data_IF_590906992893
#
_entry.id   IF_590906992893
#
_cell.length_a   1.000
_cell.length_b   1.000
_cell.length_c   1.000
_cell.angle_alpha   90.00
_cell.angle_beta   90.00
_cell.angle_gamma   90.00
#
_symmetry.space_group_name_H-M   'P 1'
#
loop_
_entity.id
_entity.type
_entity.pdbx_description
1 polymer ?
#
# COMPACT_ATOMS: atom_id res chain seq x y z
N UNK A 1 25.89 -43.03 30.08
CA UNK A 1 25.77 -42.37 31.08
C UNK A 1 26.53 -41.17 30.18
N UNK A 2 25.85 -39.76 29.88
CA UNK A 2 26.58 -38.44 28.85
C UNK A 2 26.61 -39.00 27.15
N UNK A 3 25.79 -38.09 26.84
CA UNK A 3 25.14 -37.00 26.86
C UNK A 3 25.61 -36.06 26.06
N UNK A 4 25.36 -35.61 24.98
CA UNK A 4 26.08 -34.45 24.24
C UNK A 4 25.17 -33.94 22.58
N UNK A 5 23.77 -33.45 22.64
CA UNK A 5 23.34 -32.90 21.40
C UNK A 5 24.47 -31.91 20.22
N UNK A 6 24.47 -32.27 19.54
CA UNK A 6 25.04 -31.52 18.04
C UNK A 6 24.18 -30.86 17.48
N UNK A 7 23.74 -29.55 17.69
CA UNK A 7 22.97 -28.63 17.36
C UNK A 7 23.33 -28.48 15.66
N UNK A 8 22.73 -29.45 14.86
CA UNK A 8 22.82 -28.41 13.29
C UNK A 8 21.51 -27.63 13.43
N UNK A 9 22.55 -26.71 12.85
CA UNK A 9 22.49 -25.31 12.51
C UNK A 9 21.41 -25.50 11.34
N UNK A 10 20.02 -25.85 11.23
CA UNK A 10 19.22 -25.52 9.71
C UNK A 10 19.67 -24.36 9.87
N UNK A 11 20.14 -24.37 8.12
CA UNK A 11 20.62 -22.95 7.57
C UNK A 11 18.96 -22.68 7.22
N UNK A 12 18.45 -21.50 7.51
CA UNK A 12 17.33 -20.44 7.04
C UNK A 12 17.82 -20.45 5.61
N UNK A 13 16.70 -20.65 4.93
CA UNK A 13 16.29 -20.21 3.34
C UNK A 13 16.61 -18.82 3.53
N UNK A 14 18.08 -18.41 2.53
CA UNK A 14 17.75 -17.19 2.00
C UNK A 14 16.48 -16.14 2.14
N UNK A 15 15.84 -15.62 2.72
CA UNK A 15 14.99 -14.59 1.89
C UNK A 15 15.31 -14.65 0.78
N UNK A 16 14.07 -15.18 -0.49
CA UNK A 16 14.00 -15.07 -1.54
C UNK A 16 14.16 -13.35 -2.13
N UNK A 17 15.04 -12.92 -2.68
CA UNK A 17 14.81 -11.44 -3.00
C UNK A 17 13.91 -11.12 -3.22
N UNK A 18 13.21 -9.94 -2.89
CA UNK A 18 11.67 -9.99 -3.19
C UNK A 18 12.11 -9.06 -4.94
N UNK A 19 11.74 -9.00 -5.72
CA UNK A 19 11.65 -8.76 -6.75
C UNK A 19 11.66 -6.73 -6.78
N UNK A 20 12.66 -6.46 -6.70
CA UNK A 20 12.31 -4.50 -6.23
C UNK A 20 11.43 -4.04 -7.74
N UNK A 21 10.15 -4.06 -7.61
CA UNK A 21 9.16 -3.36 -8.48
C UNK A 21 10.14 -2.15 -8.41
N UNK A 22 10.66 -1.38 -9.36
CA UNK A 22 10.74 0.09 -9.52
C UNK A 22 9.64 0.38 -9.76
N UNK A 23 8.93 0.80 -8.77
CA UNK A 23 7.71 1.68 -9.19
C UNK A 23 8.33 3.18 -9.50
N UNK A 24 8.36 3.31 -10.77
CA UNK A 24 8.73 4.66 -11.27
C UNK A 24 7.25 5.67 -10.72
N UNK A 25 7.54 6.27 -9.57
CA UNK A 25 6.54 7.44 -8.71
C UNK A 25 6.66 8.34 -9.79
N UNK A 26 5.62 8.32 -10.41
CA UNK A 26 5.70 9.44 -11.83
C UNK A 26 4.43 10.47 -10.96
N UNK A 27 5.85 11.35 -9.83
CA UNK A 27 5.28 12.30 -9.69
C UNK A 27 4.50 13.25 -10.08
N UNK A 28 3.16 13.98 -9.60
CA UNK A 28 2.83 15.17 -9.58
C UNK A 28 2.53 15.03 -8.04
N UNK A 29 3.69 15.28 -7.24
CA UNK A 29 3.13 14.81 -6.06
C UNK A 29 3.50 16.05 -4.60
N UNK A 30 3.51 16.66 -5.15
CA UNK A 30 3.10 17.80 -4.04
C UNK A 30 1.72 18.32 -4.01
N UNK A 31 0.63 18.35 -4.88
CA UNK A 31 -0.70 19.04 -4.49
C UNK A 31 -1.49 17.91 -3.60
N UNK A 32 -2.11 18.14 -2.65
CA UNK A 32 -2.58 17.71 -1.53
C UNK A 32 -4.15 17.50 -2.94
N UNK A 33 -4.72 16.39 -3.27
CA UNK A 33 -6.33 16.07 -3.79
C UNK A 33 -7.01 17.00 -3.30
N UNK A 34 -7.72 17.54 -3.49
CA UNK A 34 -9.27 18.41 -3.28
C UNK A 34 -10.12 18.20 -1.94
N UNK A 35 -10.54 18.56 -1.05
CA UNK A 35 -11.13 18.20 0.23
C UNK A 35 -12.33 17.33 -0.38
N UNK A 36 -13.38 17.18 -1.10
CA UNK A 36 -14.32 16.72 -1.76
C UNK A 36 -13.95 15.16 -2.32
N UNK A 37 -12.71 15.36 -3.46
CA UNK A 37 -12.10 14.32 -3.68
C UNK A 37 -11.45 13.15 -2.62
N UNK A 38 -11.13 13.78 -1.31
CA UNK A 38 -10.90 13.18 -0.23
C UNK A 38 -12.20 12.35 0.56
N UNK A 39 -13.20 12.86 0.41
CA UNK A 39 -14.50 12.49 0.82
C UNK A 39 -15.21 11.48 0.28
N UNK A 40 -14.94 11.46 -1.09
CA UNK A 40 -15.35 10.53 -2.20
C UNK A 40 -14.74 9.48 -2.17
N UNK A 41 -12.93 9.48 -1.79
CA UNK A 41 -11.98 8.51 -1.64
C UNK A 41 -12.33 7.80 -0.36
N UNK A 42 -12.30 8.19 1.13
CA UNK A 42 -13.23 7.96 2.08
C UNK A 42 -14.15 7.11 1.87
N UNK A 43 -15.56 7.94 1.16
CA UNK A 43 -16.70 6.64 1.02
C UNK A 43 -16.52 5.43 0.46
N UNK A 44 -15.83 5.70 -0.70
CA UNK A 44 -15.57 4.46 -1.53
C UNK A 44 -15.13 3.34 -0.98
N UNK A 45 -14.21 3.40 -0.21
CA UNK A 45 -13.21 2.98 0.88
C UNK A 45 -13.74 2.27 1.75
N UNK A 46 -14.90 3.05 2.69
CA UNK A 46 -15.86 2.46 3.46
C UNK A 46 -16.90 1.65 2.70
N UNK A 47 -17.09 1.92 2.02
CA UNK A 47 -18.24 0.87 1.40
C UNK A 47 -17.87 -0.50 0.17
N UNK A 48 -16.38 -0.34 0.22
CA UNK A 48 -15.62 -1.61 -0.79
C UNK A 48 -14.52 -2.42 0.49
N UNK A 49 -14.12 -1.86 1.07
CA UNK A 49 -13.53 -2.58 1.78
C UNK A 49 -13.27 -2.33 3.51
N UNK A 50 -14.33 -1.32 3.73
CA UNK A 50 -14.71 -1.71 5.73
C UNK A 50 -13.82 -0.03 6.17
N UNK A 51 -13.88 0.58 7.16
CA UNK A 51 -13.25 1.22 7.84
C UNK A 51 -11.59 1.21 8.10
N UNK A 52 -11.09 0.05 8.12
CA UNK A 52 -9.81 -0.04 8.38
C UNK A 52 -8.87 0.80 6.72
N UNK A 53 -9.69 0.11 5.63
CA UNK A 53 -8.96 0.71 4.80
C UNK A 53 -9.14 2.14 4.43
N UNK A 54 -10.16 2.75 4.57
CA UNK A 54 -11.05 4.48 4.94
C UNK A 54 -9.84 5.32 5.73
N UNK A 55 -9.16 4.26 6.78
CA UNK A 55 -8.35 5.46 7.87
C UNK A 55 -7.01 4.99 7.53
N UNK A 56 -6.50 4.13 6.78
CA UNK A 56 -5.65 4.48 6.16
C UNK A 56 -5.44 5.42 5.16
N UNK A 57 -4.27 6.35 5.35
CA UNK A 57 -3.72 7.72 4.83
C UNK A 57 -3.47 7.41 3.63
N UNK A 58 -2.22 6.09 3.40
CA UNK A 58 -1.73 6.23 2.13
C UNK A 58 -2.92 5.94 1.03
N UNK A 59 -3.46 4.85 1.79
CA UNK A 59 -4.44 3.91 0.17
C UNK A 59 -5.74 5.61 0.36
N UNK A 60 -6.01 6.26 1.20
CA UNK A 60 -6.90 7.55 0.91
C UNK A 60 -6.59 8.30 -0.14
N UNK A 61 -5.22 8.52 0.05
CA UNK A 61 -4.70 9.92 -1.00
C UNK A 61 -4.38 8.96 -2.43
N UNK A 62 -4.28 7.58 -2.33
CA UNK A 62 -3.74 6.88 -3.42
C UNK A 62 -5.35 6.85 -4.14
N UNK A 63 -6.35 6.41 -3.56
CA UNK A 63 -7.62 6.64 -4.05
C UNK A 63 -8.11 7.79 -4.82
N UNK A 64 -8.11 8.73 -4.00
CA UNK A 64 -8.04 10.33 -4.08
C UNK A 64 -7.36 11.09 -5.49
N UNK A 65 -6.05 10.22 -5.50
CA UNK A 65 -5.66 10.67 -6.32
C UNK A 65 -5.70 9.87 -7.93
N UNK A 66 -6.45 8.73 -8.13
CA UNK A 66 -7.18 7.85 -9.05
C UNK A 66 -8.74 8.66 -9.25
N UNK A 67 -9.22 8.94 -8.66
CA UNK A 67 -10.71 9.57 -8.75
C UNK A 67 -10.59 11.16 -9.29
N UNK A 68 -9.44 11.53 -8.95
CA UNK A 68 -9.34 12.88 -9.07
C UNK A 68 -8.58 12.89 -10.78
N UNK A 69 -7.74 11.42 -11.43
CA UNK A 69 -7.26 11.49 -12.67
C UNK A 69 -8.42 11.01 -13.75
N UNK A 70 -9.20 10.25 -13.47
CA UNK A 70 -10.36 9.96 -13.90
C UNK A 70 -11.86 10.63 -14.00
N UNK A 71 -11.74 11.86 -13.02
CA UNK A 71 -12.39 13.45 -13.51
C UNK A 71 -11.75 13.89 -14.48
N UNK A 72 -10.51 13.89 -14.80
CA UNK A 72 -9.88 14.65 -15.22
C UNK A 72 -10.28 14.23 -16.76
N UNK A 73 -9.97 12.91 -16.82
CA UNK A 73 -10.38 12.18 -18.37
C UNK A 73 -11.34 11.91 -18.55
N UNK A 74 -12.59 12.77 -18.20
CA UNK A 74 -14.15 12.23 -18.48
C UNK A 74 -14.00 13.71 -18.73
N UNK A 75 -13.49 14.88 -18.71
CA UNK A 75 -13.99 16.19 -19.09
C UNK A 75 -13.50 16.41 -21.04
#
# INVERSE_FOLDING_TARGET
MTGRPTTTKRRLPEPASIPEIEVDVIAPEDAEPPMDTLRAARNLLLSEYGPCAADHPDLLFATARRLQRDADQSS
#
